data_IF_894274266918
#
_entry.id   IF_894274266918
#
_cell.length_a   1.000
_cell.length_b   1.000
_cell.length_c   1.000
_cell.angle_alpha   90.00
_cell.angle_beta   90.00
_cell.angle_gamma   90.00
#
_symmetry.space_group_name_H-M   'P 1'
#
loop_
_entity.id
_entity.type
_entity.pdbx_description
1 polymer ?
#
# COMPACT_ATOMS: atom_id res chain seq x y z
N UNK A 1 9.93 11.57 8.76
CA UNK A 1 8.84 10.51 9.09
C UNK A 1 9.26 9.10 8.47
N UNK A 2 9.04 8.38 9.53
CA UNK A 2 8.92 7.43 8.53
C UNK A 2 7.61 6.52 8.07
N UNK A 3 8.03 5.86 6.61
CA UNK A 3 6.67 5.11 5.40
C UNK A 3 5.55 4.57 7.37
N UNK A 4 5.85 3.92 7.91
CA UNK A 4 5.05 3.52 9.23
C UNK A 4 4.61 4.43 9.78
N UNK A 5 5.54 5.31 9.94
CA UNK A 5 4.65 6.76 10.80
C UNK A 5 3.24 7.82 10.07
N UNK A 6 3.61 7.91 8.77
CA UNK A 6 2.79 8.43 8.00
C UNK A 6 1.51 7.57 7.55
N UNK A 7 1.55 6.01 7.52
CA UNK A 7 0.53 5.74 7.85
C UNK A 7 -0.51 4.99 8.88
N UNK A 8 0.50 5.32 10.37
CA UNK A 8 -0.43 5.25 11.11
C UNK A 8 -0.93 6.60 11.70
N UNK A 9 -0.62 7.69 11.03
CA UNK A 9 -1.19 8.77 11.06
C UNK A 9 -2.39 9.06 9.91
N UNK A 10 -2.20 7.75 8.90
CA UNK A 10 -3.40 7.89 8.29
C UNK A 10 -4.71 7.26 8.54
N UNK A 11 -4.15 6.14 9.74
CA UNK A 11 -5.08 5.19 10.17
C UNK A 11 -5.87 6.26 11.35
N UNK A 12 -5.15 7.22 11.78
CA UNK A 12 -6.19 8.19 12.60
C UNK A 12 -7.21 9.04 12.08
N UNK A 13 -6.35 9.40 10.91
CA UNK A 13 -7.51 10.22 9.62
C UNK A 13 -8.71 10.02 9.07
N UNK A 14 -8.10 8.85 8.51
CA UNK A 14 -9.61 7.69 7.95
C UNK A 14 -10.20 7.01 8.73
N UNK A 15 -9.98 6.45 10.00
CA UNK A 15 -10.25 5.90 10.85
C UNK A 15 -9.81 4.71 10.58
N UNK A 16 -11.17 3.67 11.40
CA UNK A 16 -10.90 2.02 11.08
C UNK A 16 -11.93 1.29 10.36
N UNK A 17 -11.89 1.77 9.23
CA UNK A 17 -12.92 1.75 8.05
C UNK A 17 -12.51 0.32 7.24
N UNK A 18 -13.63 -0.51 7.26
CA UNK A 18 -13.64 -1.34 6.18
C UNK A 18 -13.19 -1.18 4.60
N UNK A 19 -13.02 -0.30 4.41
CA UNK A 19 -12.79 -0.21 3.14
C UNK A 19 -12.15 1.46 3.11
N UNK A 20 -11.23 1.23 2.30
CA UNK A 20 -9.92 2.48 1.89
C UNK A 20 -9.87 2.49 0.57
N UNK A 21 -10.25 3.88 -0.38
CA UNK A 21 -9.47 4.16 -1.50
C UNK A 21 -7.80 5.10 -1.28
N UNK A 22 -7.10 4.60 -1.60
CA UNK A 22 -5.47 5.30 -1.25
C UNK A 22 -5.00 5.56 -3.18
N UNK A 23 -4.85 7.13 -3.50
CA UNK A 23 -4.09 7.56 -4.42
C UNK A 23 -2.86 8.17 -3.98
N UNK A 24 -1.63 7.71 -4.72
CA UNK A 24 -0.47 8.40 -4.21
C UNK A 24 0.17 9.17 -4.15
N UNK A 25 -0.31 9.93 -5.40
CA UNK A 25 -0.24 11.64 -5.68
C UNK A 25 -0.48 12.46 -4.33
N UNK A 26 -1.62 12.55 -3.63
CA UNK A 26 -1.68 13.16 -2.80
C UNK A 26 -1.30 12.51 -1.12
N UNK A 27 -0.58 11.54 -1.51
CA UNK A 27 0.39 11.23 -0.78
C UNK A 27 2.33 12.04 -0.81
N UNK A 28 2.34 11.99 -1.90
CA UNK A 28 3.80 13.18 -1.67
C UNK A 28 3.78 13.93 -1.69
N UNK A 29 2.39 14.79 -2.29
CA UNK A 29 2.56 16.19 -2.30
C UNK A 29 2.42 16.61 -0.47
N UNK A 30 1.75 16.17 0.05
CA UNK A 30 2.15 16.20 1.66
C UNK A 30 3.43 15.63 2.12
N UNK A 31 4.10 14.58 2.42
CA UNK A 31 5.11 14.57 2.65
C UNK A 31 6.29 14.95 2.23
N UNK A 32 6.40 15.24 0.95
CA UNK A 32 7.79 15.46 0.50
C UNK A 32 9.23 16.37 0.98
N UNK A 33 9.15 16.46 2.11
CA UNK A 33 9.59 16.69 3.39
C UNK A 33 10.41 15.51 4.15
N UNK A 34 11.48 14.56 4.21
CA UNK A 34 11.70 13.58 4.86
C UNK A 34 12.07 11.87 4.72
N UNK A 35 12.29 11.73 3.31
CA UNK A 35 12.70 10.32 2.97
C UNK A 35 14.46 10.09 3.23
N UNK A 36 14.10 9.79 4.32
CA UNK A 36 15.66 9.25 4.75
C UNK A 36 15.07 7.76 5.95
N UNK A 37 15.65 6.97 5.57
CA UNK A 37 16.08 5.47 6.65
C UNK A 37 15.13 5.37 7.84
N UNK A 38 14.56 4.77 7.74
CA UNK A 38 14.83 3.50 8.75
C UNK A 38 13.22 2.38 8.68
N UNK A 39 14.00 1.32 8.26
CA UNK A 39 13.28 -0.28 7.97
C UNK A 39 12.48 -0.56 9.44
N UNK A 40 11.84 0.02 10.54
CA UNK A 40 11.13 -0.09 11.25
C UNK A 40 9.58 -0.69 10.93
N UNK A 41 9.44 -1.51 10.67
CA UNK A 41 8.16 -2.38 10.49
C UNK A 41 7.46 -1.97 11.72
N UNK A 42 7.34 -1.02 12.22
CA UNK A 42 6.21 -0.93 13.49
C UNK A 42 5.04 -1.98 13.65
N UNK A 43 4.57 -2.67 13.98
CA UNK A 43 3.49 -3.60 14.24
C UNK A 43 2.10 -2.74 14.08
N UNK A 44 1.74 -2.04 13.19
CA UNK A 44 0.55 -0.97 13.10
C UNK A 44 -0.57 -1.88 12.45
N UNK A 45 -1.13 -2.71 13.47
CA UNK A 45 -2.04 -3.87 13.62
C UNK A 45 -3.34 -3.00 12.58
N UNK A 46 -3.77 -3.76 12.29
CA UNK A 46 -5.20 -3.05 11.26
C UNK A 46 -6.32 -3.76 11.36
N UNK A 47 -7.21 -4.07 12.44
CA UNK A 47 -8.22 -5.19 12.41
C UNK A 47 -9.46 -5.09 12.38
N UNK A 48 -9.84 -3.60 11.21
CA UNK A 48 -10.90 -3.77 10.48
C UNK A 48 -10.83 -3.91 9.25
N UNK A 49 -9.26 -3.73 8.58
CA UNK A 49 -9.26 -3.03 7.14
C UNK A 49 -9.37 -4.20 6.42
N UNK A 50 -10.58 -4.81 6.01
CA UNK A 50 -11.18 -5.66 4.98
C UNK A 50 -10.69 -5.52 3.35
N UNK A 51 -10.85 -4.61 2.45
CA UNK A 51 -10.85 -4.09 1.35
C UNK A 51 -9.95 -2.88 1.53
N UNK A 52 -8.85 -2.48 0.62
CA UNK A 52 -7.79 -1.21 -0.27
C UNK A 52 -7.90 -1.49 -1.46
N UNK A 53 -8.20 -0.24 -2.34
CA UNK A 53 -7.85 -0.05 -3.50
C UNK A 53 -6.75 0.93 -3.55
N UNK A 54 -5.40 0.64 -3.74
CA UNK A 54 -4.28 1.62 -4.08
C UNK A 54 -4.67 1.79 -5.97
N UNK A 55 -4.74 2.72 -6.20
CA UNK A 55 -4.15 3.89 -7.31
C UNK A 55 -2.95 3.37 -7.67
N UNK A 56 -2.83 3.10 -8.44
CA UNK A 56 -1.36 3.70 -9.07
C UNK A 56 -1.04 4.77 -10.11
N UNK A 57 0.08 5.75 -9.61
CA UNK A 57 0.33 6.84 -10.27
C UNK A 57 1.89 6.59 -10.55
N UNK A 58 2.11 7.77 -11.79
CA UNK A 58 3.61 7.74 -12.61
C UNK A 58 4.27 7.97 -11.40
N UNK A 59 5.61 7.45 -11.23
CA UNK A 59 7.03 7.43 -10.93
C UNK A 59 6.68 7.25 -9.05
N UNK A 60 5.69 6.00 -8.55
CA UNK A 60 5.32 5.96 -7.28
C UNK A 60 6.11 4.32 -7.01
N UNK A 61 6.77 3.51 -8.42
CA UNK A 61 6.70 2.56 -8.00
C UNK A 61 7.29 1.68 -6.70
N UNK A 62 7.97 2.19 -6.61
CA UNK A 62 8.88 2.08 -4.94
C UNK A 62 7.79 2.18 -3.52
N UNK A 63 7.15 3.21 -3.55
CA UNK A 63 6.01 3.30 -2.73
C UNK A 63 4.95 2.33 -2.77
N UNK A 64 4.32 2.19 -3.97
CA UNK A 64 3.14 1.34 -4.02
C UNK A 64 4.01 0.11 -3.53
N UNK A 65 5.28 -0.78 -4.03
CA UNK A 65 5.71 -1.89 -3.49
C UNK A 65 5.60 -1.79 -1.95
N UNK A 66 6.08 -1.10 -1.22
CA UNK A 66 6.34 -0.57 0.43
C UNK A 66 4.82 -0.67 1.03
N UNK A 67 3.70 0.34 0.75
CA UNK A 67 2.51 -0.13 1.08
C UNK A 67 1.72 -1.47 0.74
N UNK A 68 2.45 -1.44 -0.41
CA UNK A 68 1.17 -3.34 -0.66
C UNK A 68 1.97 -4.38 0.35
N UNK A 69 3.60 -4.47 0.39
CA UNK A 69 4.14 -5.00 1.61
C UNK A 69 3.43 -4.52 2.71
N UNK A 70 3.26 -3.65 3.13
CA UNK A 70 2.90 -3.31 4.70
C UNK A 70 1.34 -3.42 5.10
N UNK A 71 0.46 -3.32 4.33
CA UNK A 71 -0.70 -3.80 3.90
C UNK A 71 -0.93 -5.28 4.16
N UNK A 72 -0.58 -5.87 3.28
CA UNK A 72 -0.51 -7.37 3.53
C UNK A 72 -0.01 -8.23 4.43
N UNK A 73 1.21 -7.59 5.12
CA UNK A 73 1.87 -7.59 6.07
C UNK A 73 1.40 -7.58 7.63
N UNK A 74 1.10 -6.56 7.63
CA UNK A 74 -0.55 -6.11 9.12
C UNK A 74 -1.92 -6.02 9.20
N UNK A 75 -2.70 -6.56 8.08
CA UNK A 75 -3.87 -6.63 7.75
C UNK A 75 -4.43 -7.87 8.32
N UNK A 76 -4.34 -8.21 9.03
CA UNK A 76 -4.98 -9.51 9.30
C UNK A 76 -6.04 -9.80 8.67
N UNK A 77 -6.99 -9.08 9.00
CA UNK A 77 -8.58 -9.06 8.32
C UNK A 77 -8.89 -8.75 6.75
N UNK A 78 -7.52 -8.35 6.24
CA UNK A 78 -8.19 -8.21 4.63
C UNK A 78 -8.18 -8.83 3.79
N UNK A 79 -9.19 -8.85 3.21
CA UNK A 79 -9.73 -9.73 2.44
C UNK A 79 -9.51 -9.30 0.86
N UNK A 80 -9.25 -8.47 0.90
CA UNK A 80 -9.20 -7.60 -0.99
C UNK A 80 -8.32 -6.49 -1.01
N UNK A 81 -7.11 -6.98 -1.65
CA UNK A 81 -6.19 -5.86 -2.32
C UNK A 81 -6.22 -5.56 -3.40
N UNK A 82 -6.81 -4.28 -3.86
CA UNK A 82 -6.57 -3.94 -5.50
C UNK A 82 -6.02 -3.10 -6.03
N UNK A 83 -4.83 -3.51 -6.57
CA UNK A 83 -4.09 -2.44 -7.54
C UNK A 83 -4.54 -2.23 -8.66
N UNK A 84 -4.88 -0.95 -8.80
CA UNK A 84 -5.08 -0.58 -9.93
C UNK A 84 -4.24 0.60 -10.73
N UNK A 85 -3.70 0.21 -11.97
CA UNK A 85 -2.56 1.02 -13.08
C UNK A 85 -3.91 1.83 -13.95
N UNK A 86 -3.00 3.18 -13.70
CA UNK A 86 -3.80 4.00 -14.74
C UNK A 86 -2.95 3.83 -15.87
N UNK A 87 -3.56 3.78 -17.01
CA UNK A 87 -3.43 3.33 -18.33
C UNK A 87 -2.29 4.35 -18.47
N UNK A 88 -0.96 4.11 -19.29
CA UNK A 88 0.23 5.08 -19.48
C UNK A 88 0.84 5.75 -18.27
N UNK A 89 0.51 5.39 -17.03
CA UNK A 89 1.36 5.69 -15.94
C UNK A 89 2.71 4.65 -15.50
N UNK A 90 2.88 3.80 -15.84
CA UNK A 90 3.78 2.57 -15.39
C UNK A 90 3.98 2.18 -16.69
N UNK A 91 5.72 1.77 -17.04
CA UNK A 91 6.04 0.73 -17.87
C UNK A 91 5.74 -0.44 -17.93
N UNK A 92 5.22 -1.60 -18.81
CA UNK A 92 5.29 -2.94 -18.46
C UNK A 92 5.95 -3.55 -17.89
N UNK A 93 7.43 -3.00 -17.72
CA UNK A 93 8.78 -4.12 -17.06
C UNK A 93 8.10 -3.05 -15.49
N UNK A 94 7.48 -2.28 -15.00
CA UNK A 94 7.72 -1.47 -13.59
C UNK A 94 5.96 -2.67 -13.27
N UNK A 95 4.94 -2.45 -14.24
CA UNK A 95 3.81 -3.18 -13.53
C UNK A 95 4.05 -4.55 -13.36
N UNK A 96 4.85 -5.73 -14.25
CA UNK A 96 5.27 -7.12 -14.09
C UNK A 96 5.91 -7.20 -12.73
N UNK A 97 7.16 -6.34 -12.86
CA UNK A 97 8.09 -6.72 -11.21
C UNK A 97 7.15 -6.17 -10.37
N UNK A 98 6.17 -5.34 -10.25
CA UNK A 98 5.54 -5.09 -9.25
C UNK A 98 4.03 -6.59 -8.92
N UNK A 99 3.57 -6.93 -9.86
CA UNK A 99 2.97 -8.27 -9.70
C UNK A 99 3.44 -9.20 -9.38
N UNK A 100 4.69 -9.48 -9.84
CA UNK A 100 5.59 -10.62 -9.56
C UNK A 100 6.10 -10.47 -7.75
N UNK A 101 6.61 -9.51 -7.29
CA UNK A 101 7.01 -8.95 -6.05
C UNK A 101 5.81 -9.11 -5.10
N UNK A 102 4.18 -8.41 -5.47
CA UNK A 102 3.51 -8.53 -4.79
C UNK A 102 3.04 -9.90 -4.50
N UNK A 103 2.77 -10.46 -5.63
CA UNK A 103 2.06 -12.02 -5.67
C UNK A 103 3.19 -13.13 -4.53
N UNK A 104 4.39 -12.38 -4.66
CA UNK A 104 5.40 -13.72 -3.70
C UNK A 104 5.37 -13.35 -2.34
N UNK A 105 4.17 -12.51 -2.07
CA UNK A 105 4.93 -11.95 -0.54
C UNK A 105 3.86 -12.38 0.39
N UNK A 106 4.51 -13.10 1.48
CA UNK A 106 3.97 -13.22 2.20
C UNK A 106 2.77 -12.39 2.97
N UNK A 107 1.40 -13.03 3.10
CA UNK A 107 -0.11 -12.11 3.74
C UNK A 107 0.45 -12.25 5.10
N UNK A 108 -0.58 -12.13 5.72
CA UNK A 108 -0.70 -12.04 7.38
C UNK A 108 -1.95 -12.72 7.27
N UNK A 109 -2.76 -12.13 6.40
CA UNK A 109 -4.57 -12.42 6.49
C UNK A 109 -4.35 -13.93 5.14
N UNK A 110 -4.39 -14.76 5.38
CA UNK A 110 -4.71 -16.05 4.50
C UNK A 110 -6.17 -15.65 3.70
N UNK A 111 -6.68 -15.29 3.57
CA UNK A 111 -8.16 -14.85 2.87
C UNK A 111 -7.92 -13.70 2.14
N UNK A 112 -6.75 -12.87 2.05
CA UNK A 112 -6.36 -11.97 1.56
C UNK A 112 -6.12 -12.05 -0.03
N UNK A 113 -7.07 -11.94 -0.95
CA UNK A 113 -6.94 -11.77 -2.43
C UNK A 113 -6.14 -10.52 -3.22
N UNK A 114 -5.17 -10.46 -3.42
CA UNK A 114 -4.52 -9.41 -4.53
C UNK A 114 -4.90 -9.18 -5.74
N UNK A 115 -5.40 -8.22 -6.41
CA UNK A 115 -5.99 -7.94 -7.52
C UNK A 115 -5.85 -6.86 -8.31
N UNK A 116 -5.16 -7.59 -9.29
CA UNK A 116 -4.73 -5.92 -10.31
C UNK A 116 -5.42 -5.89 -11.34
N UNK A 117 -5.55 -4.48 -11.69
CA UNK A 117 -6.69 -3.92 -12.47
C UNK A 117 -6.48 -2.52 -13.43
#
# INVERSE_FOLDING_TARGET
>A
MSFTQIFCRWREIFGDGERIKLQLTKMQSKYKKSMHNSEEISTCVMPLLKTVTIHCLKNCFVDQLKLSKLLLGNAIVLEKLVISFEKKQMTAVEENDLVEQVSRFRKASINATVVFA
#
